data_IF_162818037611
#
_entry.id   IF_162818037611
#
_cell.length_a   1.000
_cell.length_b   1.000
_cell.length_c   1.000
_cell.angle_alpha   90.00
_cell.angle_beta   90.00
_cell.angle_gamma   90.00
#
_symmetry.space_group_name_H-M   'P 1'
#
loop_
_entity.id
_entity.type
_entity.pdbx_description
1 polymer ?
#
# COMPACT_ATOMS: atom_id res chain seq x y z
N UNK A 1 -12.19 -25.91 -11.13
CA UNK A 1 -13.73 -25.09 -10.59
C UNK A 1 -13.18 -23.66 -11.06
N UNK A 2 -13.87 -23.22 -11.90
CA UNK A 2 -13.37 -21.12 -12.19
C UNK A 2 -13.79 -20.78 -11.15
N UNK A 3 -12.74 -20.05 -9.81
CA UNK A 3 -13.10 -18.99 -9.05
C UNK A 3 -14.29 -17.94 -9.91
N UNK A 4 -15.48 -17.92 -9.71
CA UNK A 4 -16.14 -16.81 -9.51
C UNK A 4 -15.51 -15.76 -9.18
N UNK A 5 -15.47 -14.54 -9.66
CA UNK A 5 -14.74 -13.53 -9.69
C UNK A 5 -15.55 -12.81 -8.97
N UNK A 6 -15.46 -12.14 -7.32
CA UNK A 6 -16.01 -11.69 -6.56
C UNK A 6 -16.28 -9.71 -7.37
N UNK A 7 -17.31 -9.41 -7.06
CA UNK A 7 -17.51 -7.99 -7.15
C UNK A 7 -17.75 -7.32 -6.33
N UNK A 8 -17.97 -5.90 -5.98
CA UNK A 8 -18.71 -5.57 -5.21
C UNK A 8 -19.71 -5.32 -4.54
N UNK A 9 -20.84 -5.83 -5.58
CA UNK A 9 -22.32 -6.31 -5.30
C UNK A 9 -22.10 -7.05 -4.42
N UNK A 10 -21.24 -8.45 -4.37
CA UNK A 10 -21.23 -10.14 -3.83
C UNK A 10 -20.84 -9.64 -2.44
N UNK A 11 -19.93 -8.41 -2.04
CA UNK A 11 -19.95 -8.33 -0.95
C UNK A 11 -21.33 -7.56 0.10
N UNK A 12 -21.84 -7.91 0.67
CA UNK A 12 -23.38 -7.29 1.04
C UNK A 12 -23.34 -6.81 2.49
N UNK A 13 -22.31 -7.07 3.29
CA UNK A 13 -22.20 -6.98 4.24
C UNK A 13 -20.47 -6.80 4.80
N UNK A 14 -19.67 -5.80 5.92
CA UNK A 14 -18.61 -5.61 6.56
C UNK A 14 -18.22 -7.29 7.41
N UNK A 15 -19.38 -7.92 7.44
CA UNK A 15 -19.01 -9.05 7.89
C UNK A 15 -18.14 -10.23 6.72
N UNK A 16 -18.95 -10.02 6.03
CA UNK A 16 -18.89 -10.63 4.04
C UNK A 16 -17.23 -10.27 3.58
N UNK A 17 -17.03 -8.84 4.07
CA UNK A 17 -15.61 -8.59 3.60
C UNK A 17 -14.56 -8.89 4.79
N UNK A 18 -14.75 -9.22 5.84
CA UNK A 18 -13.93 -9.36 6.99
C UNK A 18 -13.30 -10.79 6.22
N UNK A 19 -14.92 -11.54 6.35
CA UNK A 19 -14.48 -13.33 5.82
C UNK A 19 -13.10 -13.76 4.75
N UNK A 20 -13.74 -12.35 3.40
CA UNK A 20 -12.56 -12.03 1.99
C UNK A 20 -11.46 -11.75 3.13
N UNK A 21 -11.56 -10.53 3.30
CA UNK A 21 -9.96 -10.39 3.87
C UNK A 21 -9.26 -11.32 5.02
N UNK A 22 -10.24 -12.30 5.73
CA UNK A 22 -9.28 -13.46 6.12
C UNK A 22 -8.88 -14.43 5.23
N UNK A 23 -9.42 -14.83 4.62
CA UNK A 23 -9.00 -15.94 3.34
C UNK A 23 -7.85 -15.37 2.50
N UNK A 24 -7.61 -14.13 2.22
CA UNK A 24 -6.49 -13.80 1.62
C UNK A 24 -5.40 -13.20 2.61
N UNK A 25 -5.16 -13.74 3.79
CA UNK A 25 -4.23 -13.18 4.72
C UNK A 25 -4.50 -12.44 5.39
N UNK A 26 -5.30 -11.34 5.47
CA UNK A 26 -5.46 -9.89 6.01
C UNK A 26 -6.36 -9.98 7.44
N UNK A 27 -5.83 -9.81 8.58
CA UNK A 27 -6.36 -10.80 9.87
C UNK A 27 -7.05 -8.93 10.50
N UNK A 28 -8.04 -8.69 9.72
CA UNK A 28 -8.86 -7.13 10.20
C UNK A 28 -9.72 -6.90 11.48
N UNK A 29 -9.31 -5.83 11.86
CA UNK A 29 -10.44 -5.55 13.04
C UNK A 29 -11.55 -4.28 12.10
N UNK A 30 -12.72 -4.77 12.62
CA UNK A 30 -14.01 -4.85 12.78
C UNK A 30 -14.41 -3.10 12.11
N UNK A 31 -13.17 -1.97 12.60
CA UNK A 31 -12.92 -0.97 12.29
C UNK A 31 -12.24 -0.68 10.73
N UNK A 32 -11.41 -0.95 10.66
CA UNK A 32 -10.40 -1.34 9.26
C UNK A 32 -11.66 -1.75 8.01
N UNK A 33 -12.18 -2.49 8.64
CA UNK A 33 -13.51 -3.67 8.01
C UNK A 33 -14.79 -2.95 7.16
N UNK A 34 -14.90 -2.25 8.61
CA UNK A 34 -16.16 -1.44 8.70
C UNK A 34 -15.86 -0.07 7.08
N UNK A 35 -14.63 0.67 7.59
CA UNK A 35 -14.14 1.83 6.77
C UNK A 35 -14.04 1.43 5.25
N UNK A 36 -13.71 0.04 5.10
CA UNK A 36 -13.05 -0.60 3.96
C UNK A 36 -14.26 -1.24 3.14
N UNK A 37 -15.37 -1.35 3.80
CA UNK A 37 -16.75 -1.76 3.18
C UNK A 37 -17.54 -0.76 2.90
N UNK A 38 -17.79 0.03 3.64
CA UNK A 38 -18.39 1.36 2.96
C UNK A 38 -17.73 1.85 2.12
N UNK A 39 -16.14 2.25 1.85
CA UNK A 39 -15.93 2.81 0.91
C UNK A 39 -15.94 2.53 -0.33
N UNK A 40 -15.73 0.71 -0.19
CA UNK A 40 -16.40 -0.16 -1.55
C UNK A 40 -17.60 0.53 -2.17
N UNK A 41 -18.91 0.15 -0.98
CA UNK A 41 -20.14 0.64 -1.45
C UNK A 41 -20.27 2.06 -1.85
N UNK A 42 -19.87 2.44 -1.02
CA UNK A 42 -20.06 4.31 -1.43
C UNK A 42 -19.58 5.04 -2.75
N UNK A 43 -18.28 3.45 -3.23
CA UNK A 43 -17.29 4.26 -4.63
C UNK A 43 -16.47 5.94 -3.91
N UNK A 44 -16.20 5.87 -2.44
CA UNK A 44 -15.45 6.51 -2.10
C UNK A 44 -14.05 5.92 -1.62
N UNK A 45 -12.56 7.16 -1.71
CA UNK A 45 -11.70 6.48 -1.69
C UNK A 45 -11.34 6.60 -0.08
N UNK A 46 -10.31 5.43 0.17
CA UNK A 46 -10.42 5.00 1.37
C UNK A 46 -8.82 5.71 2.01
N UNK A 47 -8.87 6.40 3.25
CA UNK A 47 -7.19 7.21 3.45
C UNK A 47 -7.39 5.86 4.89
N UNK A 48 -6.25 5.95 5.06
CA UNK A 48 -5.64 4.71 5.40
C UNK A 48 -4.32 5.59 6.29
N UNK A 49 -4.55 5.88 7.49
CA UNK A 49 -3.01 6.61 8.49
C UNK A 49 -2.74 5.90 9.74
N UNK A 50 -1.36 5.61 9.67
CA UNK A 50 -0.97 4.59 10.80
C UNK A 50 0.24 4.70 10.81
N UNK A 51 1.26 4.60 12.02
CA UNK A 51 2.57 3.40 12.14
C UNK A 51 2.55 2.68 10.98
N UNK A 52 4.15 3.00 10.42
CA UNK A 52 4.80 2.38 9.13
C UNK A 52 4.35 0.69 9.57
N UNK A 53 4.36 -0.39 8.75
CA UNK A 53 4.36 -1.55 8.84
C UNK A 53 2.95 -1.82 9.58
N UNK A 54 1.84 -1.34 9.97
CA UNK A 54 0.44 -1.73 10.51
C UNK A 54 -0.39 -2.20 9.62
N UNK A 55 -0.08 -2.49 8.05
CA UNK A 55 -0.81 -3.17 7.03
C UNK A 55 -1.76 -2.45 6.39
N UNK A 56 -1.44 -0.86 5.96
CA UNK A 56 -2.14 -0.27 5.71
C UNK A 56 -1.79 -0.59 3.71
N UNK A 57 -0.63 -0.92 3.40
CA UNK A 57 -0.11 -1.02 2.14
C UNK A 57 -0.66 -2.02 1.99
N UNK A 58 -0.62 -3.33 2.33
CA UNK A 58 -1.40 -4.63 2.68
C UNK A 58 -2.83 -4.61 2.14
N UNK A 59 -3.64 -3.74 2.99
CA UNK A 59 -5.09 -3.58 2.74
C UNK A 59 -5.82 -3.56 0.77
N UNK A 60 -4.95 -2.79 0.24
CA UNK A 60 -5.06 -2.22 -0.97
C UNK A 60 -4.68 -3.30 -1.76
N UNK A 61 -3.84 -4.47 -1.71
CA UNK A 61 -3.14 -5.94 -2.25
C UNK A 61 -4.00 -7.14 -2.03
N UNK A 62 -4.97 -6.46 -0.94
CA UNK A 62 -5.44 -8.35 -0.97
C UNK A 62 -6.98 -7.27 -1.17
N UNK A 63 -7.41 -6.17 -1.24
CA UNK A 63 -8.79 -5.89 -1.77
C UNK A 63 -8.74 -6.02 -3.23
N UNK A 64 -7.48 -5.86 -3.96
CA UNK A 64 -6.78 -6.13 -5.21
C UNK A 64 -7.22 -7.47 -5.88
N UNK A 65 -6.97 -8.16 -4.88
CA UNK A 65 -6.85 -9.83 -5.33
C UNK A 65 -8.38 -10.41 -4.67
N UNK A 66 -8.77 -9.70 -3.78
CA UNK A 66 -10.21 -10.57 -3.46
C UNK A 66 -11.31 -9.84 -4.64
N UNK A 67 -11.24 -8.89 -5.29
CA UNK A 67 -11.83 -8.06 -6.78
C UNK A 67 -11.31 -8.63 -7.62
N UNK A 68 -9.98 -9.59 -7.67
CA UNK A 68 -9.60 -10.15 -9.42
C UNK A 68 -9.34 -9.10 -9.81
N UNK A 69 -8.42 -7.68 -9.73
CA UNK A 69 -8.21 -6.89 -10.03
C UNK A 69 -7.05 -6.44 -10.33
N UNK A 70 -6.41 -5.72 -11.44
CA UNK A 70 -5.50 -4.71 -11.48
C UNK A 70 -4.87 -3.73 -9.98
N UNK A 71 -3.68 -4.23 -9.35
CA UNK A 71 -3.25 -3.41 -8.35
C UNK A 71 -2.29 -2.05 -8.85
N UNK A 72 -2.62 -1.25 -9.12
CA UNK A 72 -2.12 0.38 -9.38
C UNK A 72 -1.36 0.91 -8.42
N UNK A 73 -0.43 0.81 -8.46
CA UNK A 73 0.44 1.80 -7.39
C UNK A 73 1.03 3.23 -7.93
N UNK A 74 0.64 3.99 -7.08
CA UNK A 74 1.36 5.50 -7.65
C UNK A 74 2.00 5.92 -5.62
N UNK A 75 3.74 5.63 -6.08
CA UNK A 75 4.52 5.91 -4.57
C UNK A 75 4.27 8.06 -5.08
N UNK A 76 4.21 8.26 -3.53
CA UNK A 76 4.38 9.43 -3.37
C UNK A 76 5.74 9.69 -2.46
N UNK A 77 6.47 10.87 -3.35
CA UNK A 77 7.94 11.22 -2.96
C UNK A 77 7.36 12.73 -3.15
N UNK A 78 9.05 13.09 -2.45
CA UNK A 78 9.32 14.55 -2.80
C UNK A 78 9.22 15.12 -4.00
N UNK A 79 9.27 15.88 -4.82
CA UNK A 79 9.14 16.65 -5.83
C UNK A 79 8.65 15.91 -7.30
N UNK A 80 7.40 14.86 -6.49
CA UNK A 80 6.82 14.29 -7.43
C UNK A 80 5.65 15.32 -8.12
N UNK A 81 5.76 14.55 -9.58
CA UNK A 81 5.37 16.01 -10.36
C UNK A 81 3.99 15.38 -11.10
N UNK A 82 3.20 16.25 -11.95
CA UNK A 82 1.78 15.54 -12.50
C UNK A 82 1.62 14.48 -13.43
N UNK A 83 3.10 15.07 -14.52
CA UNK A 83 3.49 14.02 -15.69
C UNK A 83 3.46 12.34 -15.19
N UNK A 84 4.46 12.35 -14.26
CA UNK A 84 5.49 11.13 -13.50
C UNK A 84 3.82 10.12 -13.01
N UNK A 85 2.73 10.87 -12.21
CA UNK A 85 1.59 10.76 -12.14
C UNK A 85 0.35 9.95 -12.69
N UNK A 86 0.15 11.44 -14.09
CA UNK A 86 -0.31 10.80 -15.18
C UNK A 86 -0.05 10.21 -16.49
N UNK A 87 0.26 11.24 -17.03
CA UNK A 87 1.17 10.16 -18.55
C UNK A 87 2.29 11.06 -18.88
N UNK A 88 3.08 10.66 -20.03
CA UNK A 88 4.14 11.32 -20.90
C UNK A 88 4.30 10.19 -21.97
N UNK A 89 4.47 11.41 -22.99
CA UNK A 89 4.64 10.95 -24.60
C UNK A 89 6.03 10.10 -24.94
N UNK A 90 5.60 9.26 -25.14
CA UNK A 90 6.65 8.34 -25.73
C UNK A 90 7.55 8.91 -27.49
N UNK A 91 8.50 10.33 -26.95
CA UNK A 91 8.90 10.86 -28.12
C UNK A 91 9.89 10.34 -29.13
N UNK A 92 10.86 9.07 -28.14
CA UNK A 92 11.40 7.94 -28.98
C UNK A 92 10.59 7.17 -30.20
N UNK A 93 9.46 6.88 -29.62
CA UNK A 93 8.46 5.78 -30.72
C UNK A 93 7.92 7.09 -31.64
N UNK A 94 7.64 8.18 -31.29
CA UNK A 94 6.98 9.30 -32.17
C UNK A 94 8.08 9.61 -33.28
N UNK A 95 9.09 10.16 -32.85
CA UNK A 95 10.29 10.26 -33.47
C UNK A 95 10.64 9.39 -35.05
N UNK A 96 10.59 7.90 -34.45
CA UNK A 96 10.97 6.16 -35.14
C UNK A 96 9.39 6.48 -35.99
N UNK A 97 8.81 6.81 -35.92
CA UNK A 97 7.23 6.52 -36.72
C UNK A 97 7.33 8.00 -38.03
N UNK A 98 8.08 9.08 -37.55
CA UNK A 98 8.38 10.36 -38.20
C UNK A 98 9.23 9.73 -39.82
N UNK A 99 9.88 9.28 -39.00
CA UNK A 99 11.05 8.70 -39.76
C UNK A 99 10.95 7.55 -40.68
N UNK A 100 9.70 6.47 -40.57
CA UNK A 100 9.69 5.61 -41.18
C UNK A 100 8.24 6.42 -42.44
N UNK A 101 7.47 7.15 -41.66
CA UNK A 101 6.75 8.05 -43.06
C UNK A 101 7.65 8.78 -43.76
N UNK A 102 8.47 9.24 -43.65
CA UNK A 102 9.68 10.33 -44.44
C UNK A 102 10.30 9.09 -45.30
N UNK A 103 10.64 8.04 -44.93
CA UNK A 103 11.28 7.00 -45.94
C UNK A 103 10.56 6.43 -46.57
N UNK A 104 9.08 6.04 -46.10
CA UNK A 104 7.80 5.63 -47.47
C UNK A 104 7.10 6.84 -48.21
N UNK A 105 7.66 8.16 -47.97
CA UNK A 105 7.44 9.14 -48.70
C UNK A 105 6.42 10.21 -48.77
N UNK A 106 5.92 9.96 -47.87
CA UNK A 106 4.42 10.69 -47.19
C UNK A 106 4.56 12.36 -47.15
N UNK A 107 3.47 13.18 -48.09
CA UNK A 107 4.22 14.16 -48.42
C UNK A 107 2.92 14.96 -47.53
N UNK A 108 2.18 14.36 -46.71
CA UNK A 108 1.05 15.09 -46.15
C UNK A 108 2.11 15.53 -44.70
N UNK A 109 2.45 16.90 -44.01
CA UNK A 109 3.31 17.01 -43.19
C UNK A 109 1.85 16.93 -41.97
N UNK A 110 0.42 17.83 -42.22
CA UNK A 110 -0.16 18.34 -41.19
C UNK A 110 -0.97 16.68 -40.96
N UNK A 111 -1.51 16.01 -41.72
CA UNK A 111 -1.61 14.69 -41.46
C UNK A 111 -0.80 14.07 -40.58
N UNK A 112 0.92 13.97 -41.14
CA UNK A 112 1.43 13.41 -39.88
C UNK A 112 1.47 13.72 -38.97
N UNK A 113 1.36 15.46 -38.32
CA UNK A 113 2.01 16.14 -37.34
C UNK A 113 0.34 15.54 -36.26
N UNK A 114 -0.64 15.31 -37.02
CA UNK A 114 -1.74 14.74 -35.96
C UNK A 114 -1.48 13.33 -35.83
N UNK A 115 -0.98 12.35 -36.04
CA UNK A 115 -0.63 11.02 -36.12
C UNK A 115 0.41 11.35 -34.63
N UNK A 116 1.55 11.88 -34.49
CA UNK A 116 2.26 11.74 -33.39
C UNK A 116 1.58 12.23 -32.21
N UNK A 117 0.57 12.81 -32.23
CA UNK A 117 -0.12 12.95 -30.62
C UNK A 117 -1.71 12.31 -30.60
N UNK A 118 -1.43 10.60 -31.11
CA UNK A 118 -2.43 9.54 -31.30
C UNK A 118 -2.05 8.70 -29.85
N UNK A 119 -3.13 8.16 -29.29
CA UNK A 119 -3.00 7.44 -27.92
C UNK A 119 -1.96 6.18 -28.41
N UNK A 120 -1.51 5.69 -28.79
CA UNK A 120 -0.61 4.41 -28.98
C UNK A 120 0.73 5.27 -28.62
N UNK A 121 0.97 6.67 -28.60
CA UNK A 121 2.19 7.21 -28.06
C UNK A 121 2.17 7.44 -26.50
N UNK A 122 0.76 7.47 -26.11
CA UNK A 122 0.74 8.46 -24.72
C UNK A 122 1.25 6.68 -23.58
N UNK A 123 2.09 7.33 -22.93
CA UNK A 123 2.60 6.57 -22.27
C UNK A 123 1.74 6.57 -20.63
N UNK A 124 0.68 5.85 -20.20
CA UNK A 124 -0.10 5.81 -19.27
C UNK A 124 0.38 5.98 -18.12
N UNK A 125 0.53 6.86 -17.08
CA UNK A 125 1.21 6.44 -15.92
C UNK A 125 0.31 6.11 -14.93
N UNK A 126 0.56 5.90 -12.88
CA UNK A 126 -0.88 4.98 -12.45
C UNK A 126 -2.02 5.97 -12.20
N UNK A 127 -2.11 7.15 -12.43
CA UNK A 127 -3.36 7.76 -12.56
C UNK A 127 -4.14 7.22 -13.72
N UNK A 128 -3.87 7.69 -14.80
CA UNK A 128 -4.76 7.41 -15.84
C UNK A 128 -4.82 6.37 -16.88
N UNK A 129 -3.67 5.22 -16.38
CA UNK A 129 -3.66 3.82 -15.99
C UNK A 129 -4.95 3.26 -15.56
N UNK A 130 -4.89 3.70 -14.38
CA UNK A 130 -6.11 3.76 -13.39
C UNK A 130 -7.92 3.72 -13.74
N UNK A 131 -7.56 5.24 -14.52
CA UNK A 131 -9.23 5.40 -15.38
C UNK A 131 -9.43 4.44 -16.63
N UNK A 132 -8.15 4.26 -17.43
CA UNK A 132 -8.32 3.52 -18.24
C UNK A 132 -8.51 1.85 -18.02
N UNK A 133 -8.46 1.38 -16.78
CA UNK A 133 -7.91 0.08 -16.35
C UNK A 133 -9.15 -0.11 -15.34
N UNK A 134 -10.22 -0.93 -16.33
CA UNK A 134 -11.75 -1.20 -14.99
C UNK A 134 -11.90 -2.63 -14.99
N UNK A 135 -12.14 -3.50 -14.14
CA UNK A 135 -12.05 -2.83 -12.66
C UNK A 135 -10.32 -2.58 -12.33
N UNK A 136 -9.94 -1.92 -11.10
CA UNK A 136 -9.08 -1.53 -10.50
C UNK A 136 -8.84 -1.35 -9.57
N UNK A 137 -7.38 -1.76 -8.68
CA UNK A 137 -7.75 -0.71 -7.36
C UNK A 137 -5.87 0.12 -7.43
N UNK A 138 -6.05 1.58 -6.99
CA UNK A 138 -5.45 1.97 -7.30
C UNK A 138 -4.66 2.68 -5.65
N UNK A 139 -3.90 2.42 -5.62
CA UNK A 139 -2.97 2.43 -4.40
C UNK A 139 -2.39 3.77 -4.05
N UNK A 140 -2.46 4.85 -3.72
CA UNK A 140 -1.80 5.95 -3.58
C UNK A 140 -1.15 5.79 -2.31
N UNK A 141 0.32 5.37 -1.96
CA UNK A 141 1.15 5.51 -1.12
C UNK A 141 2.26 6.13 -0.63
N UNK A 142 2.00 6.44 1.10
CA UNK A 142 2.90 7.56 1.35
C UNK A 142 2.23 9.17 0.91
N UNK A 143 0.87 8.87 0.84
CA UNK A 143 0.88 10.49 0.48
C UNK A 143 1.12 12.08 1.07
N UNK A 144 1.64 11.69 1.92
CA UNK A 144 2.16 12.77 3.13
C UNK A 144 3.72 13.11 3.12
N UNK A 145 4.26 12.29 1.55
CA UNK A 145 5.56 12.30 1.45
C UNK A 145 5.51 13.52 -0.17
N UNK A 146 4.29 13.54 -0.89
CA UNK A 146 3.82 14.51 -1.83
C UNK A 146 4.19 15.56 -1.49
N UNK A 147 4.05 16.62 -2.43
CA UNK A 147 3.95 18.03 -1.89
C UNK A 147 2.30 18.49 -2.10
N UNK A 148 2.19 20.17 -2.14
CA UNK A 148 0.71 20.11 -1.60
C UNK A 148 0.45 20.36 -2.73
N UNK A 149 0.61 21.05 -4.03
CA UNK A 149 0.59 21.16 -4.97
C UNK A 149 -0.25 19.54 -5.57
N UNK A 150 0.73 18.47 -5.71
CA UNK A 150 0.57 17.28 -6.15
C UNK A 150 -0.97 16.88 -5.20
N UNK A 151 -1.14 17.42 -3.63
CA UNK A 151 -2.00 16.71 -3.23
C UNK A 151 -3.40 17.12 -3.92
N UNK A 152 -3.32 18.99 -4.03
CA UNK A 152 -4.34 19.74 -4.85
C UNK A 152 -5.04 19.08 -6.30
N UNK A 153 -3.87 18.62 -7.09
CA UNK A 153 -4.13 17.82 -8.06
C UNK A 153 -4.53 16.62 -7.89
N UNK A 154 -4.05 15.79 -6.81
CA UNK A 154 -4.77 14.59 -6.94
C UNK A 154 -6.39 14.85 -6.06
N UNK A 155 -6.37 15.51 -5.68
CA UNK A 155 -7.63 15.90 -5.53
C UNK A 155 -8.79 15.93 -6.38
N UNK A 156 -8.63 16.64 -7.52
CA UNK A 156 -9.15 17.55 -8.38
C UNK A 156 -9.77 15.60 -9.50
N UNK A 157 -8.59 14.80 -9.59
CA UNK A 157 -8.66 13.46 -10.17
C UNK A 157 -9.54 12.55 -9.36
N UNK A 158 -9.60 12.57 -8.36
CA UNK A 158 -10.33 11.72 -7.22
C UNK A 158 -11.90 12.19 -7.04
N UNK A 159 -12.19 13.71 -7.26
CA UNK A 159 -13.44 14.26 -7.66
C UNK A 159 -14.31 13.52 -8.60
N UNK A 160 -13.63 13.51 -9.91
CA UNK A 160 -14.09 13.17 -11.38
C UNK A 160 -13.97 11.67 -11.80
N UNK A 161 -12.79 11.98 -11.38
CA UNK A 161 -12.25 10.46 -12.22
C UNK A 161 -11.90 10.89 -13.74
N UNK A 162 -11.46 11.83 -13.84
CA UNK A 162 -11.16 12.53 -15.24
C UNK A 162 -10.10 12.76 -15.35
N UNK A 163 -8.96 12.93 -16.48
CA UNK A 163 -8.07 13.63 -16.57
C UNK A 163 -7.98 14.24 -18.24
N UNK A 164 -7.53 15.48 -17.92
CA UNK A 164 -7.74 15.86 -19.02
C UNK A 164 -6.38 16.10 -19.95
N UNK A 165 -6.22 15.02 -21.03
CA UNK A 165 -4.78 15.51 -21.69
C UNK A 165 -4.96 16.22 -22.79
N UNK A 166 -4.20 17.88 -22.89
CA UNK A 166 -4.56 19.01 -24.03
C UNK A 166 -4.53 18.44 -25.43
N UNK A 167 -3.98 17.48 -26.14
CA UNK A 167 -4.23 16.60 -27.27
C UNK A 167 -5.05 15.93 -27.97
N UNK A 168 -5.51 15.01 -26.98
CA UNK A 168 -6.49 13.93 -27.16
C UNK A 168 -8.06 14.11 -26.48
N UNK A 169 -7.83 15.28 -25.55
CA UNK A 169 -9.10 15.22 -24.74
C UNK A 169 -9.14 14.61 -23.39
N UNK A 170 -10.01 14.94 -23.02
CA UNK A 170 -10.58 14.58 -21.75
C UNK A 170 -11.06 12.59 -21.34
N UNK A 171 -10.26 12.27 -20.64
CA UNK A 171 -10.40 10.80 -20.49
C UNK A 171 -11.03 10.48 -19.03
N UNK A 172 -12.39 9.56 -19.09
CA UNK A 172 -13.06 9.44 -17.72
C UNK A 172 -13.08 7.56 -17.97
N UNK A 173 -12.80 7.39 -16.21
CA UNK A 173 -13.13 6.16 -15.92
C UNK A 173 -14.89 6.06 -15.76
N UNK A 174 -14.90 5.28 -16.68
CA UNK A 174 -16.98 4.38 -16.99
C UNK A 174 -17.18 4.07 -15.58
N UNK A 175 -16.03 3.52 -14.91
CA UNK A 175 -16.34 2.69 -13.28
C UNK A 175 -15.47 2.98 -12.90
N UNK A 176 -15.58 4.23 -11.88
CA UNK A 176 -14.21 4.29 -10.69
C UNK A 176 -13.60 3.61 -10.44
N UNK A 177 -12.15 3.33 -10.10
CA UNK A 177 -11.43 2.32 -9.25
C UNK A 177 -11.43 2.29 -7.83
N UNK A 178 -11.05 1.33 -7.30
CA UNK A 178 -11.32 1.63 -5.62
C UNK A 178 -10.33 2.23 -5.39
N UNK A 179 -9.91 3.19 -4.39
CA UNK A 179 -8.97 4.16 -3.82
C UNK A 179 -8.89 4.13 -2.78
N UNK A 180 -7.32 3.63 -2.53
CA UNK A 180 -6.69 3.38 -1.17
C UNK A 180 -5.74 4.50 -1.05
N UNK A 181 -5.66 5.49 -0.26
CA UNK A 181 -4.66 6.26 0.25
C UNK A 181 -4.19 5.79 1.68
N UNK A 182 -2.57 5.87 1.59
CA UNK A 182 -1.94 5.54 2.82
C UNK A 182 -1.10 6.79 3.46
N UNK A 183 -1.21 6.86 4.67
CA UNK A 183 -0.10 7.96 5.28
C UNK A 183 0.82 7.36 6.58
N UNK A 184 2.21 7.65 6.68
CA UNK A 184 2.67 7.20 7.68
C UNK A 184 2.69 8.51 8.95
N UNK A 185 1.85 9.76 8.49
CA UNK A 185 1.88 11.02 9.69
C UNK A 185 3.07 11.52 9.48
N UNK A 186 4.53 11.34 8.47
CA UNK A 186 5.20 12.12 8.26
C UNK A 186 4.77 13.68 8.52
N UNK A 187 3.90 14.08 7.31
CA UNK A 187 3.58 15.31 7.80
C UNK A 187 1.85 15.33 7.50
N UNK A 188 1.54 16.42 7.99
CA UNK A 188 0.08 16.81 8.02
C UNK A 188 -0.44 16.84 6.40
N UNK A 189 -1.32 15.45 6.19
CA UNK A 189 -1.85 16.36 4.78
C UNK A 189 -3.17 16.99 4.43
N UNK A 190 -3.46 17.49 3.41
CA UNK A 190 -4.54 18.58 3.56
C UNK A 190 -5.83 18.45 4.06
N UNK A 191 -6.41 18.48 5.02
CA UNK A 191 -7.67 18.81 5.32
C UNK A 191 -8.93 18.55 4.06
N UNK A 192 -8.58 18.88 2.90
CA UNK A 192 -9.68 18.67 1.57
C UNK A 192 -9.61 17.33 1.24
N UNK A 193 -8.44 16.72 1.10
CA UNK A 193 -8.47 15.75 0.59
C UNK A 193 -8.94 14.14 1.65
N UNK A 194 -8.48 14.95 3.16
CA UNK A 194 -9.16 13.69 4.35
C UNK A 194 -10.64 13.86 4.09
N UNK A 195 -11.72 14.94 3.73
CA UNK A 195 -12.68 14.85 4.06
C UNK A 195 -13.39 14.77 2.65
N UNK A 196 -12.48 14.09 1.36
CA UNK A 196 -13.61 13.60 0.28
C UNK A 196 -13.40 12.31 0.56
N UNK A 197 -12.36 11.55 1.44
CA UNK A 197 -11.98 9.92 1.36
C UNK A 197 -13.10 9.38 2.89
N UNK A 198 -13.39 8.26 2.69
CA UNK A 198 -13.15 7.73 3.78
C UNK A 198 -12.17 7.50 4.61
N UNK A 199 -12.17 7.85 6.17
CA UNK A 199 -10.82 8.06 7.13
C UNK A 199 -10.97 6.58 7.63
N UNK A 200 -9.77 6.40 7.93
CA UNK A 200 -9.48 5.15 9.22
C UNK A 200 -7.89 5.04 9.75
N UNK A 201 -7.97 5.09 11.25
CA UNK A 201 -6.43 5.09 11.58
C UNK A 201 -6.34 3.79 11.81
N UNK A 202 -5.16 2.84 11.10
CA UNK A 202 -4.48 1.63 11.61
C UNK A 202 -3.69 1.89 12.95
N UNK A 203 -4.50 1.13 14.18
CA UNK A 203 -3.45 0.59 15.51
C UNK A 203 -2.38 -0.51 14.83
N UNK A 204 -1.37 -0.55 15.44
CA UNK A 204 -0.80 -1.63 15.92
C UNK A 204 -2.18 -2.26 16.66
N UNK A 205 -1.34 -4.18 15.62
CA UNK A 205 -2.55 -5.37 16.04
C UNK A 205 -2.30 -5.25 17.71
N UNK A 206 -3.61 -5.58 18.48
CA UNK A 206 -3.21 -6.55 19.94
C UNK A 206 -2.50 -7.36 20.04
N UNK A 207 -1.71 -7.88 21.01
CA UNK A 207 -0.97 -9.39 21.58
C UNK A 207 -1.73 -10.43 20.67
N UNK A 208 -2.58 -11.01 21.31
CA UNK A 208 -3.76 -12.33 20.31
C UNK A 208 -3.38 -12.00 19.04
N UNK A 209 -3.78 -10.86 18.21
CA UNK A 209 -4.05 -10.59 16.53
C UNK A 209 -2.86 -10.44 16.14
N UNK A 210 -1.43 -9.98 16.52
CA UNK A 210 -0.21 -9.99 16.38
C UNK A 210 0.61 -11.88 16.44
N UNK A 211 -0.04 -12.23 17.12
CA UNK A 211 0.42 -13.76 17.37
C UNK A 211 -0.37 -14.35 16.20
N UNK A 212 -1.76 -14.50 15.92
CA UNK A 212 -2.29 -15.03 14.59
C UNK A 212 -1.97 -14.40 13.51
N UNK A 213 -1.70 -12.91 13.46
CA UNK A 213 -0.53 -12.37 12.15
C UNK A 213 0.70 -13.52 11.73
N UNK A 214 1.79 -13.84 12.75
CA UNK A 214 2.54 -14.25 12.79
C UNK A 214 2.51 -15.58 12.42
N UNK A 215 1.85 -16.14 12.99
CA UNK A 215 1.64 -17.33 12.60
C UNK A 215 0.81 -18.21 11.12
N UNK A 216 0.41 -17.09 10.73
CA UNK A 216 -0.63 -17.66 9.66
C UNK A 216 0.51 -16.78 8.26
N UNK A 217 1.37 -15.81 8.64
CA UNK A 217 2.12 -15.85 7.85
C UNK A 217 3.71 -16.24 7.59
N UNK A 218 3.96 -17.31 8.40
CA UNK A 218 4.89 -17.89 8.33
C UNK A 218 4.53 -19.71 8.99
N UNK A 219 4.03 -20.07 8.18
CA UNK A 219 3.69 -21.32 8.12
C UNK A 219 4.74 -22.40 8.85
N UNK A 220 4.90 -22.88 10.08
CA UNK A 220 5.37 -23.65 11.01
C UNK A 220 6.42 -22.50 12.09
N UNK A 221 5.53 -21.44 12.14
CA UNK A 221 5.92 -20.76 13.65
C UNK A 221 5.10 -21.86 14.86
N UNK A 222 5.65 -22.19 15.76
CA UNK A 222 5.36 -22.61 17.01
C UNK A 222 4.36 -21.70 17.89
N UNK A 223 3.33 -21.68 17.97
CA UNK A 223 2.43 -20.84 18.94
C UNK A 223 3.43 -19.79 19.95
N UNK A 224 4.54 -20.64 20.64
CA UNK A 224 4.96 -20.25 21.80
C UNK A 224 6.17 -19.35 21.32
N UNK A 225 6.54 -19.58 20.13
CA UNK A 225 7.69 -18.43 19.51
C UNK A 225 7.00 -17.68 18.81
N UNK A 226 5.59 -17.36 18.05
CA UNK A 226 4.82 -16.31 18.30
C UNK A 226 4.31 -15.57 19.09
N UNK A 227 4.27 -16.13 20.37
CA UNK A 227 3.70 -15.40 21.67
C UNK A 227 4.85 -14.39 22.18
N UNK A 228 6.11 -15.54 22.30
CA UNK A 228 7.32 -14.63 22.90
C UNK A 228 7.58 -13.32 22.19
N UNK A 229 7.58 -13.63 20.43
CA UNK A 229 8.22 -12.21 19.69
C UNK A 229 6.99 -11.32 19.70
N UNK A 230 6.24 -11.91 19.76
CA UNK A 230 4.38 -10.37 20.02
C UNK A 230 4.39 -9.80 21.25
N UNK A 231 5.21 -10.53 22.28
CA UNK A 231 4.98 -9.80 23.53
C UNK A 231 6.30 -9.06 23.80
N UNK A 232 7.49 -9.70 23.13
CA UNK A 232 8.72 -8.77 23.19
C UNK A 232 8.66 -7.52 22.31
N UNK A 233 7.89 -7.88 21.04
CA UNK A 233 8.26 -6.38 20.58
C UNK A 233 6.97 -5.47 20.80
N UNK A 234 5.81 -5.88 21.39
CA UNK A 234 4.91 -5.17 21.98
C UNK A 234 5.69 -4.05 23.27
N UNK A 235 6.41 -4.87 23.92
CA UNK A 235 7.79 -3.81 25.02
C UNK A 235 8.36 -3.38 24.64
N UNK A 236 8.76 -3.62 23.33
CA UNK A 236 10.06 -2.47 22.37
C UNK A 236 9.82 -1.08 21.95
N UNK A 237 8.20 -1.35 21.23
CA UNK A 237 7.50 -0.25 20.73
C UNK A 237 7.04 0.58 22.68
N UNK A 238 6.73 -0.05 23.36
CA UNK A 238 6.30 0.79 24.61
C UNK A 238 7.63 1.43 25.35
N UNK A 239 8.91 1.05 24.61
CA UNK A 239 10.41 1.29 25.48
C UNK A 239 10.59 2.70 24.92
N UNK A 240 9.87 3.63 24.02
CA UNK A 240 10.35 4.75 23.63
C UNK A 240 11.17 4.83 23.00
N UNK A 241 11.74 4.06 21.91
CA UNK A 241 13.03 3.80 20.64
C UNK A 241 12.59 4.66 19.79
N UNK A 242 13.99 5.42 19.64
CA UNK A 242 13.72 6.05 17.55
C UNK A 242 12.64 5.58 16.98
N UNK A 243 12.92 4.26 16.73
CA UNK A 243 12.02 3.35 15.52
C UNK A 243 11.38 2.25 16.40
N UNK A 244 10.46 2.50 17.13
CA UNK A 244 10.04 0.94 17.21
C UNK A 244 9.30 0.15 16.33
N UNK A 245 9.44 -1.06 16.58
CA UNK A 245 8.76 -2.38 15.53
C UNK A 245 7.78 -2.60 15.33
N UNK A 246 7.44 -2.31 13.62
CA UNK A 246 6.25 -2.87 13.72
C UNK A 246 6.05 -4.21 12.61
N UNK A 247 4.52 -4.40 12.27
CA UNK A 247 4.76 -5.91 11.95
C UNK A 247 5.48 -6.31 10.84
N UNK A 248 5.79 -5.22 10.03
CA UNK A 248 6.57 -6.03 9.03
C UNK A 248 8.39 -6.74 9.83
N UNK A 249 9.02 -5.76 10.52
CA UNK A 249 9.93 -5.78 11.19
C UNK A 249 9.41 -7.63 12.31
N UNK A 250 8.60 -7.78 12.79
CA UNK A 250 8.00 -8.70 13.90
C UNK A 250 8.29 -10.15 13.11
N UNK A 251 7.46 -9.61 11.53
CA UNK A 251 7.67 -10.58 10.70
C UNK A 251 8.94 -11.21 10.20
N UNK A 252 9.60 -9.93 9.69
CA UNK A 252 11.43 -10.42 9.41
C UNK A 252 12.17 -11.28 10.61
N UNK A 253 11.81 -10.54 11.81
CA UNK A 253 12.68 -10.97 13.39
C UNK A 253 11.74 -12.63 13.48
N UNK A 254 10.54 -12.76 13.05
CA UNK A 254 10.67 -14.37 13.45
C UNK A 254 10.61 -14.98 11.91
N UNK A 255 11.19 -14.76 11.16
CA UNK A 255 11.58 -15.20 10.13
C UNK A 255 12.49 -15.53 10.30
N UNK A 256 13.57 -14.79 10.87
CA UNK A 256 14.98 -15.19 11.09
C UNK A 256 15.33 -16.10 11.95
N UNK A 257 14.68 -15.85 13.43
CA UNK A 257 14.35 -17.25 14.41
C UNK A 257 13.80 -18.26 13.62
N UNK A 258 12.55 -18.56 13.11
CA UNK A 258 12.41 -19.54 12.45
C UNK A 258 14.01 -20.44 11.52
N UNK A 259 14.28 -19.40 10.84
CA UNK A 259 15.39 -20.54 9.93
C UNK A 259 16.56 -20.54 10.47
N UNK A 260 16.80 -20.02 12.03
CA UNK A 260 17.92 -20.56 13.13
C UNK A 260 17.23 -21.89 13.84
N UNK A 261 15.89 -22.10 13.27
CA UNK A 261 15.45 -23.44 14.34
C UNK A 261 14.76 -23.04 15.74
N UNK A 262 14.40 -22.07 15.82
CA UNK A 262 14.37 -21.72 17.17
C UNK A 262 12.95 -21.94 17.10
N UNK A 263 12.57 -22.21 18.39
CA UNK A 263 10.82 -22.67 18.68
C UNK A 263 9.83 -22.18 19.55
N UNK A 264 10.96 -21.45 20.78
CA UNK A 264 10.67 -19.87 21.22
C UNK A 264 11.72 -19.36 21.25
N UNK A 265 11.43 -18.40 21.90
CA UNK A 265 12.77 -17.18 22.08
C UNK A 265 13.45 -17.33 23.08
N UNK A 266 14.56 -17.64 22.82
CA UNK A 266 15.90 -17.70 23.84
C UNK A 266 16.55 -16.36 23.96
N UNK A 267 16.94 -15.88 25.01
CA UNK A 267 18.11 -14.76 24.79
C UNK A 267 19.19 -14.10 24.22
N UNK A 268 19.98 -15.44 23.86
CA UNK A 268 21.23 -15.44 22.88
C UNK A 268 20.51 -15.12 21.65
N UNK A 269 20.20 -16.01 21.33
CA UNK A 269 19.13 -15.92 19.62
C UNK A 269 18.51 -14.35 19.84
N UNK A 270 17.67 -14.24 20.54
CA UNK A 270 17.61 -12.94 20.36
C UNK A 270 18.19 -11.66 20.65
N UNK A 271 19.06 -11.89 20.88
CA UNK A 271 20.86 -10.75 20.85
C UNK A 271 21.26 -10.67 19.72
N UNK A 272 21.43 -12.19 19.27
CA UNK A 272 22.10 -12.12 17.83
C UNK A 272 21.23 -11.75 16.51
N UNK A 273 19.49 -12.32 17.20
CA UNK A 273 18.93 -11.49 15.19
C UNK A 273 18.50 -10.41 15.70
N UNK A 274 18.42 -9.31 16.76
CA UNK A 274 18.21 -8.22 16.87
C UNK A 274 18.14 -7.03 16.15
N UNK A 275 19.35 -7.19 15.31
CA UNK A 275 19.56 -6.46 13.66
C UNK A 275 17.99 -6.56 12.98
N UNK A 276 17.38 -7.75 13.03
CA UNK A 276 16.26 -7.95 11.88
C UNK A 276 15.20 -7.40 12.69
N UNK A 277 14.53 -7.03 13.55
CA UNK A 277 13.83 -6.07 13.91
C UNK A 277 14.39 -4.90 14.46
N UNK A 278 15.38 -4.55 14.89
CA UNK A 278 15.67 -3.21 15.07
C UNK A 278 16.52 -2.82 13.95
N UNK A 279 16.68 -1.33 13.59
CA UNK A 279 17.81 -0.99 12.29
C UNK A 279 18.78 -0.20 13.08
N UNK A 280 18.30 0.55 14.29
CA UNK A 280 18.76 1.77 14.46
C UNK A 280 19.63 1.05 15.95
N UNK A 281 21.37 1.48 15.82
CA UNK A 281 22.09 0.62 16.96
C UNK A 281 21.97 1.17 18.52
N UNK A 282 21.38 2.44 18.21
CA UNK A 282 20.98 3.12 19.86
C UNK A 282 19.71 2.17 20.53
N UNK A 283 18.88 2.03 19.47
CA UNK A 283 18.02 0.77 19.93
C UNK A 283 18.03 -0.50 20.48
N UNK A 284 19.20 -0.54 19.67
CA UNK A 284 19.31 -2.15 19.87
C UNK A 284 20.60 -2.25 21.29
N UNK A 285 20.93 -0.70 21.36
CA UNK A 285 21.94 -1.20 22.54
C UNK A 285 20.64 -0.86 23.99
N UNK A 286 20.12 0.35 23.68
CA UNK A 286 18.70 0.54 24.84
C UNK A 286 18.01 -0.84 25.41
N UNK A 287 17.80 -1.42 24.40
CA UNK A 287 16.94 -3.19 24.30
C UNK A 287 17.61 -3.64 25.34
N UNK A 288 19.00 -4.23 24.89
CA UNK A 288 19.88 -4.74 25.64
C UNK A 288 19.71 -4.36 27.36
N UNK A 289 20.52 -3.18 27.29
CA UNK A 289 20.34 -2.60 28.46
C UNK A 289 19.27 -2.49 29.73
N UNK A 290 18.36 -2.69 29.18
CA UNK A 290 16.84 -2.80 29.46
C UNK A 290 16.32 -4.09 30.03
N UNK A 291 17.27 -5.35 29.61
CA UNK A 291 16.63 -6.77 29.73
C UNK A 291 15.41 -6.67 28.63
N UNK A 292 14.92 -5.97 27.38
CA UNK A 292 13.77 -5.89 27.05
C UNK A 292 13.94 -7.54 25.96
N UNK A 293 15.03 -8.58 25.88
CA UNK A 293 15.04 -9.90 25.24
C UNK A 293 14.40 -11.15 25.64
N UNK A 294 13.90 -10.95 27.11
CA UNK A 294 13.31 -12.21 27.44
C UNK A 294 11.69 -11.73 27.38
N UNK A 295 10.95 -12.62 27.03
CA UNK A 295 9.22 -12.50 27.20
C UNK A 295 9.15 -12.10 28.40
N UNK A 296 9.16 -12.65 29.40
CA UNK A 296 8.73 -11.96 31.07
C UNK A 296 9.58 -10.87 31.93
N UNK A 297 10.25 -10.43 30.97
CA UNK A 297 11.37 -9.25 31.75
C UNK A 297 11.98 -9.52 33.14
N UNK A 298 13.16 -9.63 32.48
CA UNK A 298 14.36 -9.76 33.54
C UNK A 298 13.85 -8.98 35.10
N UNK A 299 13.57 -10.28 35.92
CA UNK A 299 14.12 -10.43 37.23
C UNK A 299 14.97 -10.80 37.71
N UNK A 300 15.98 -9.82 37.87
CA UNK A 300 16.99 -9.82 37.53
C UNK A 300 17.19 -8.52 38.73
#
# INVERSE_FOLDING_TARGET
MLRRTTTISDIDAPARLAELLDHHDYLADEGVTTAAYLALKMGRPLFLEGEAGVGKTELAKTLAAILDAPLIRLQCHEGLDAAQAMYDWDFPRQLLHLKAAEAAGVADVAALEGEIYDRRFLIARPLLRALETQPSVLLVDEIDRADDEFEAFLLEVLSDFTISVPEIGTISAASPPVVVLTSNRTREVHDALKRRCLYHWLEHPGFDREVAILRRRLPGCAERLAADVARTAGRMREAGLVKPPGIAETLDWTEALLTLGAVELDPALAAATLGAVLKHREDQESVRARGLLTPDGGRG
#
